data_IF_237660344815
#
_entry.id   IF_237660344815
#
_cell.length_a   1.000
_cell.length_b   1.000
_cell.length_c   1.000
_cell.angle_alpha   90.00
_cell.angle_beta   90.00
_cell.angle_gamma   90.00
#
_symmetry.space_group_name_H-M   'P 1'
#
loop_
_entity.id
_entity.type
_entity.pdbx_description
1 polymer ?
#
# COMPACT_ATOMS: atom_id res chain seq x y z
N UNK A 1 -20.57 6.82 5.63
CA UNK A 1 -19.27 5.65 5.12
C UNK A 1 -18.11 6.38 4.52
N UNK A 2 -17.00 6.25 4.90
CA UNK A 2 -15.56 7.39 4.29
C UNK A 2 -15.44 6.27 3.02
N UNK A 3 -15.11 6.92 1.75
CA UNK A 3 -14.61 5.78 0.65
C UNK A 3 -13.60 5.86 1.00
N UNK A 4 -13.41 4.02 -0.08
CA UNK A 4 -12.27 3.41 0.21
C UNK A 4 -10.95 4.05 -0.78
N UNK A 5 -9.98 3.97 0.18
CA UNK A 5 -8.71 4.84 0.03
C UNK A 5 -7.98 4.19 -1.31
N UNK A 6 -7.98 2.85 -1.00
CA UNK A 6 -7.29 1.97 -2.22
C UNK A 6 -8.08 0.63 -2.47
N UNK A 7 -7.99 0.16 -4.01
CA UNK A 7 -8.07 -1.17 -4.07
C UNK A 7 -7.29 -2.06 -4.44
N UNK A 8 -7.37 -3.71 -4.37
CA UNK A 8 -6.30 -4.36 -4.64
C UNK A 8 -6.37 -4.43 -5.85
N UNK A 9 -5.62 -4.39 -6.82
CA UNK A 9 -5.74 -4.30 -8.27
C UNK A 9 -5.64 -5.99 -8.64
N UNK A 10 -5.45 -6.42 -10.35
CA UNK A 10 -5.38 -7.66 -10.71
C UNK A 10 -4.22 -8.08 -10.93
N UNK A 11 -2.98 -7.03 -10.68
CA UNK A 11 -1.65 -7.31 -10.87
C UNK A 11 -1.34 -8.04 -9.88
N UNK A 12 -0.72 -9.40 -10.27
CA UNK A 12 -0.25 -10.21 -8.66
C UNK A 12 1.17 -10.45 -8.81
N UNK A 13 1.82 -10.60 -7.82
CA UNK A 13 3.34 -11.29 -7.70
C UNK A 13 3.60 -12.14 -7.07
N UNK A 14 4.41 -13.08 -6.74
CA UNK A 14 4.84 -14.09 -6.11
C UNK A 14 6.24 -13.43 -5.29
N UNK A 15 6.36 -13.46 -3.87
CA UNK A 15 7.35 -13.38 -3.61
C UNK A 15 7.09 -14.49 -2.18
N UNK A 16 8.92 -15.40 -2.10
CA UNK A 16 8.75 -16.00 -1.38
C UNK A 16 7.67 -17.09 -1.15
N UNK A 17 7.23 -17.16 -2.03
CA UNK A 17 5.81 -18.39 -2.09
C UNK A 17 4.49 -17.51 -1.78
N UNK A 18 4.11 -16.31 -1.50
CA UNK A 18 3.21 -15.61 -0.84
C UNK A 18 2.69 -14.15 -2.54
N UNK A 19 1.38 -14.88 -2.64
CA UNK A 19 0.70 -14.16 -3.71
C UNK A 19 0.64 -12.57 -2.82
N UNK A 20 1.16 -11.59 -3.26
CA UNK A 20 0.81 -9.93 -3.34
C UNK A 20 0.38 -9.48 -4.54
N UNK A 21 -0.95 -8.60 -4.39
CA UNK A 21 -1.45 -7.58 -5.20
C UNK A 21 -0.69 -6.43 -4.88
N UNK A 22 -1.17 -5.52 -6.23
CA UNK A 22 -0.35 -4.11 -6.03
C UNK A 22 -1.93 -3.39 -5.73
N UNK A 23 -2.10 -2.52 -5.04
CA UNK A 23 -2.50 -1.13 -4.72
C UNK A 23 -2.65 -0.42 -5.77
N UNK A 24 -4.19 0.15 -5.92
CA UNK A 24 -4.20 1.05 -6.50
C UNK A 24 -5.22 2.54 -5.72
N UNK A 25 -4.96 3.48 -5.46
CA UNK A 25 -5.45 4.70 -4.62
C UNK A 25 -6.67 4.99 -5.31
N UNK A 26 -7.52 5.56 -4.80
CA UNK A 26 -9.57 5.65 -4.92
C UNK A 26 -9.58 6.95 -5.19
N UNK A 27 -8.67 7.89 -4.27
CA UNK A 27 -8.71 9.01 -3.85
C UNK A 27 -7.43 9.93 -3.95
N UNK A 28 -7.53 11.19 -3.70
CA UNK A 28 -6.35 11.84 -3.53
C UNK A 28 -5.96 12.27 -2.06
N UNK A 29 -4.81 11.92 -1.70
CA UNK A 29 -3.94 12.50 -0.11
C UNK A 29 -2.95 12.71 -0.94
N UNK A 30 -2.94 14.71 -0.08
CA UNK A 30 -1.95 15.36 -0.08
C UNK A 30 -0.96 14.89 1.17
N UNK A 31 -1.49 14.42 2.47
CA UNK A 31 -0.72 14.12 3.67
C UNK A 31 0.38 12.98 3.25
N UNK A 32 -0.32 11.94 2.58
CA UNK A 32 0.61 10.90 1.97
C UNK A 32 1.17 11.09 0.65
N UNK A 33 0.91 11.56 -0.33
CA UNK A 33 1.60 12.02 -1.66
C UNK A 33 0.91 11.36 -2.78
N UNK A 34 -0.34 11.06 -2.44
CA UNK A 34 -1.10 10.22 -4.01
C UNK A 34 -1.71 10.51 -4.23
N UNK A 35 -2.59 10.47 -5.62
CA UNK A 35 -3.36 11.00 -5.87
C UNK A 35 -4.37 10.04 -6.54
N UNK A 36 -5.47 9.72 -7.02
CA UNK A 36 -6.56 8.56 -7.67
C UNK A 36 -6.00 8.41 -9.09
N UNK A 37 -5.76 7.04 -8.93
CA UNK A 37 -5.26 6.25 -9.97
C UNK A 37 -3.79 5.80 -9.55
N UNK A 38 -2.80 6.31 -8.63
CA UNK A 38 -1.94 6.04 -8.39
C UNK A 38 -1.68 4.71 -7.93
N UNK A 39 -0.42 4.06 -8.94
CA UNK A 39 -0.27 2.61 -7.66
C UNK A 39 0.67 2.72 -7.08
N UNK A 40 0.07 2.29 -5.79
CA UNK A 40 1.00 2.05 -4.86
C UNK A 40 1.82 0.74 -4.62
N UNK A 41 2.50 0.31 -3.52
CA UNK A 41 2.86 -0.70 -3.86
C UNK A 41 2.10 -2.39 -3.56
N UNK A 42 2.95 -3.59 -2.60
CA UNK A 42 2.12 -4.30 -2.76
C UNK A 42 1.55 -4.93 -1.41
N UNK A 43 0.65 -5.86 -1.07
CA UNK A 43 0.30 -6.40 0.13
C UNK A 43 -0.47 -8.01 -0.21
N UNK A 44 -0.32 -8.56 0.48
CA UNK A 44 -0.61 -9.91 0.71
C UNK A 44 -2.72 -9.81 0.72
N UNK A 45 -2.76 -8.97 1.85
CA UNK A 45 -4.38 -8.77 2.31
C UNK A 45 -4.67 -7.07 2.12
N UNK A 46 -5.87 -6.72 2.70
CA UNK A 46 -6.25 -5.78 2.77
C UNK A 46 -5.78 -5.23 4.77
N UNK A 47 -5.85 -6.20 5.13
CA UNK A 47 -5.09 -6.41 6.94
C UNK A 47 -3.59 -5.75 6.78
N UNK A 48 -3.25 -6.01 5.56
CA UNK A 48 -2.02 -5.22 5.66
C UNK A 48 -1.36 -3.84 5.66
N UNK A 49 -2.54 -3.17 5.52
CA UNK A 49 -2.96 -1.94 4.78
C UNK A 49 -4.01 -1.26 5.16
N UNK A 50 -4.29 -0.42 6.59
CA UNK A 50 -5.70 0.09 6.96
C UNK A 50 -5.96 0.94 5.63
N UNK A 51 -7.45 0.81 5.76
CA UNK A 51 -8.69 1.42 4.73
C UNK A 51 -8.38 3.03 5.50
N UNK A 52 -8.15 3.15 6.86
CA UNK A 52 -8.30 4.14 7.77
C UNK A 52 -6.92 5.16 7.36
N UNK A 53 -7.48 6.64 7.64
CA UNK A 53 -5.97 7.59 7.85
C UNK A 53 -5.45 7.53 6.72
N UNK A 54 -4.29 7.74 6.65
CA UNK A 54 -3.36 8.35 5.29
C UNK A 54 -2.06 7.02 5.28
N UNK A 55 -2.06 5.87 5.74
CA UNK A 55 -1.37 4.65 5.40
C UNK A 55 -1.41 4.36 4.24
N UNK A 56 0.01 5.08 3.29
CA UNK A 56 -0.09 4.48 2.07
C UNK A 56 1.81 3.88 1.58
N UNK A 57 1.56 2.52 0.44
CA UNK A 57 2.48 2.06 0.31
C UNK A 57 3.44 2.46 -1.31
N UNK A 58 4.52 3.34 -1.03
CA UNK A 58 4.55 3.88 -2.55
C UNK A 58 5.38 3.20 -3.11
N UNK A 59 5.45 3.25 -4.61
CA UNK A 59 6.68 2.30 -5.26
C UNK A 59 6.30 0.79 -5.12
N UNK A 60 7.75 -0.14 -5.46
CA UNK A 60 7.70 -1.38 -5.14
C UNK A 60 8.13 -2.14 -3.62
N UNK A 61 7.78 -0.71 -2.59
CA UNK A 61 7.29 -1.43 -1.73
C UNK A 61 6.52 -2.80 -1.41
N UNK A 62 6.70 -4.14 -0.08
CA UNK A 62 6.29 -5.25 -0.42
C UNK A 62 5.90 -5.26 1.28
N UNK A 63 4.72 -5.64 1.79
CA UNK A 63 3.63 -5.91 3.09
C UNK A 63 3.18 -6.97 3.15
N UNK A 64 3.58 -7.80 4.05
CA UNK A 64 3.18 -9.60 4.08
C UNK A 64 3.46 -9.77 5.38
N UNK A 65 2.36 -11.09 6.00
CA UNK A 65 2.45 -11.20 7.31
C UNK A 65 1.83 -10.48 8.30
N UNK A 66 1.80 -10.99 9.55
CA UNK A 66 0.98 -10.01 10.56
C UNK A 66 1.90 -8.31 11.30
N UNK A 67 2.11 -7.41 9.96
CA UNK A 67 2.70 -6.81 10.34
C UNK A 67 4.24 -6.60 10.96
N UNK A 68 5.01 -7.90 10.52
CA UNK A 68 6.27 -7.35 10.53
C UNK A 68 6.92 -6.98 9.26
N UNK A 69 7.63 -5.61 9.13
CA UNK A 69 8.15 -5.31 8.00
C UNK A 69 8.76 -6.19 7.47
N UNK A 70 8.60 -7.14 6.63
CA UNK A 70 9.71 -7.39 5.92
C UNK A 70 9.81 -6.90 4.36
N UNK A 71 10.23 -5.93 4.69
CA UNK A 71 10.16 -5.26 3.38
C UNK A 71 11.46 -3.99 3.59
N UNK A 72 12.21 -4.27 2.60
CA UNK A 72 12.93 -2.81 2.01
C UNK A 72 12.43 -1.28 1.95
N UNK A 73 11.09 -1.17 2.88
CA UNK A 73 10.57 0.12 3.18
C UNK A 73 11.77 1.54 2.51
N UNK A 74 12.03 1.71 1.73
CA UNK A 74 13.27 2.97 1.97
C UNK A 74 11.59 4.15 2.32
N UNK A 75 11.89 4.33 3.80
CA UNK A 75 11.22 5.40 4.32
C UNK A 75 12.26 6.48 3.15
N UNK A 76 10.55 7.71 3.26
CA UNK A 76 11.09 9.00 3.50
C UNK A 76 9.71 9.60 3.54
N UNK A 77 8.84 10.21 4.08
CA UNK A 77 8.94 11.29 5.20
C UNK A 77 9.20 11.82 6.22
N UNK A 78 10.23 11.70 7.34
CA UNK A 78 10.12 12.57 8.31
C UNK A 78 9.91 13.72 8.08
N UNK A 79 9.67 14.49 9.03
CA UNK A 79 9.21 15.76 8.90
C UNK A 79 7.78 16.72 8.70
N UNK A 80 7.73 17.31 9.78
CA UNK A 80 8.14 18.38 10.86
C UNK A 80 6.62 17.98 12.14
#
# INVERSE_FOLDING_TARGET
MEPMKYELTNITQYYNGVALRRIRALRDSELSGFKRGDIGGWIQTTDNLSQEGECWIHHDARVLGNAELLAIAVFQTTQK
#
